data_IF_455687672500
#
_entry.id   IF_455687672500
#
_cell.length_a   1.000
_cell.length_b   1.000
_cell.length_c   1.000
_cell.angle_alpha   90.00
_cell.angle_beta   90.00
_cell.angle_gamma   90.00
#
_symmetry.space_group_name_H-M   'P 1'
#
loop_
_entity.id
_entity.type
_entity.pdbx_description
1 polymer ?
#
# COMPACT_ATOMS: atom_id res chain seq x y z
N UNK A 1 9.30 -26.77 24.04
CA UNK A 1 8.36 -26.69 22.89
C UNK A 1 9.27 -25.51 23.12
N UNK A 2 10.11 -24.94 22.38
CA UNK A 2 10.74 -24.36 21.83
C UNK A 2 9.59 -22.76 21.52
N UNK A 3 9.41 -22.28 22.43
CA UNK A 3 8.87 -21.20 22.18
C UNK A 3 9.99 -19.93 22.02
N UNK A 4 9.66 -20.06 20.41
CA UNK A 4 10.55 -18.56 19.54
C UNK A 4 10.07 -17.23 19.95
N UNK A 5 10.64 -16.93 21.04
CA UNK A 5 9.82 -15.00 21.42
C UNK A 5 9.73 -14.08 20.12
N UNK A 6 8.90 -13.37 19.98
CA UNK A 6 8.84 -12.48 18.70
C UNK A 6 9.51 -11.22 18.99
N UNK A 7 10.70 -11.20 18.33
CA UNK A 7 11.84 -10.05 18.34
C UNK A 7 11.21 -8.93 17.63
N UNK A 8 10.98 -9.18 16.38
CA UNK A 8 10.36 -7.71 15.82
C UNK A 8 9.31 -8.26 14.80
N UNK A 9 8.84 -7.18 13.61
CA UNK A 9 8.00 -7.40 12.49
C UNK A 9 8.72 -6.11 11.58
N UNK A 10 8.23 -6.48 10.23
CA UNK A 10 8.31 -6.07 9.09
C UNK A 10 7.32 -6.48 8.93
N UNK A 11 6.67 -4.99 8.58
CA UNK A 11 4.84 -5.13 7.75
C UNK A 11 4.68 -4.41 6.54
N UNK A 12 4.53 -4.96 5.51
CA UNK A 12 3.82 -4.26 4.19
C UNK A 12 2.76 -3.97 4.05
N UNK A 13 2.06 -2.92 4.00
CA UNK A 13 0.67 -2.86 4.14
C UNK A 13 0.20 -1.79 2.75
N UNK A 14 -0.99 -2.10 1.97
CA UNK A 14 -1.47 -1.43 1.23
C UNK A 14 -2.28 -0.40 2.15
N UNK A 15 -2.48 1.10 0.96
CA UNK A 15 -3.13 1.90 1.43
C UNK A 15 -4.71 1.81 1.50
N UNK A 16 -5.67 2.20 2.31
CA UNK A 16 -7.10 2.21 2.45
C UNK A 16 -8.01 2.55 0.82
N UNK A 17 -9.27 2.23 0.97
CA UNK A 17 -10.34 3.15 -0.17
C UNK A 17 -10.36 4.58 -0.35
N UNK A 18 -10.14 4.95 -1.69
CA UNK A 18 -9.18 6.27 -2.04
C UNK A 18 -10.36 6.47 -2.90
N UNK A 19 -10.64 7.95 -3.39
CA UNK A 19 -11.36 8.53 -4.91
C UNK A 19 -10.74 8.15 -6.00
N UNK A 20 -11.44 7.98 -6.92
CA UNK A 20 -11.39 7.88 -8.13
C UNK A 20 -9.55 7.84 -8.53
N UNK A 21 -9.27 7.24 -9.66
CA UNK A 21 -7.90 7.24 -9.98
C UNK A 21 -7.23 7.10 -11.41
N UNK A 22 -6.09 7.70 -11.97
CA UNK A 22 -5.39 7.74 -13.32
C UNK A 22 -4.29 7.31 -13.20
N UNK A 23 -4.09 6.02 -13.81
CA UNK A 23 -2.63 5.88 -14.17
C UNK A 23 -2.18 5.39 -15.33
N UNK A 24 -1.23 6.36 -15.89
CA UNK A 24 -0.68 6.17 -17.22
C UNK A 24 -0.35 4.18 -17.71
N UNK A 25 -1.22 4.48 -18.66
CA UNK A 25 -0.73 2.92 -19.08
C UNK A 25 0.72 1.78 -19.23
N UNK A 26 1.49 2.76 -19.85
CA UNK A 26 2.76 2.38 -20.19
C UNK A 26 3.88 3.31 -18.57
N UNK A 27 3.53 4.17 -18.24
CA UNK A 27 4.78 5.23 -17.42
C UNK A 27 4.35 5.08 -16.24
N UNK A 28 2.91 4.10 -15.54
CA UNK A 28 2.35 4.19 -14.49
C UNK A 28 2.40 5.63 -13.54
N UNK A 29 2.66 6.85 -13.95
CA UNK A 29 2.40 8.12 -13.64
C UNK A 29 1.26 7.60 -13.27
N UNK A 30 0.99 8.16 -11.56
CA UNK A 30 -0.30 8.21 -11.02
C UNK A 30 -0.79 10.04 -11.08
N UNK A 31 -2.22 9.45 -11.38
CA UNK A 31 -2.47 10.84 -10.77
C UNK A 31 -3.83 11.05 -10.32
N UNK A 32 -4.44 12.00 -9.70
CA UNK A 32 -5.80 12.74 -9.39
C UNK A 32 -6.68 11.78 -8.44
N UNK A 33 -5.94 11.61 -7.00
CA UNK A 33 -6.72 10.54 -5.99
C UNK A 33 -6.30 11.14 -4.82
N UNK A 34 -7.05 11.07 -3.95
CA UNK A 34 -7.37 11.27 -2.54
C UNK A 34 -7.67 9.86 -1.36
N UNK A 35 -7.44 10.11 0.06
CA UNK A 35 -7.72 8.67 0.56
C UNK A 35 -9.27 9.76 1.22
N UNK A 36 -10.24 8.42 0.80
CA UNK A 36 -11.55 8.68 1.57
C UNK A 36 -11.20 8.39 2.91
N UNK A 37 -12.42 8.89 3.74
CA UNK A 37 -13.03 8.90 5.22
C UNK A 37 -12.93 7.49 5.48
N UNK A 38 -13.70 6.39 4.41
CA UNK A 38 -13.53 4.82 4.68
C UNK A 38 -12.08 4.31 4.74
N UNK A 39 -11.46 4.92 3.38
CA UNK A 39 -9.86 4.47 3.88
C UNK A 39 -9.25 4.44 4.93
N UNK A 40 -9.55 6.16 5.55
CA UNK A 40 -9.04 6.24 7.15
C UNK A 40 -9.38 5.34 8.05
N UNK A 41 -10.75 4.77 8.32
CA UNK A 41 -11.28 3.62 9.10
C UNK A 41 -10.94 2.46 8.79
N UNK A 42 -10.68 2.13 7.52
CA UNK A 42 -10.07 0.84 7.11
C UNK A 42 -8.43 1.26 7.94
N UNK A 43 -7.46 1.66 7.84
CA UNK A 43 -6.27 1.51 7.88
C UNK A 43 -6.16 2.03 9.48
N UNK A 44 -7.15 2.77 10.11
CA UNK A 44 -7.31 2.83 11.87
C UNK A 44 -7.61 1.58 12.39
N UNK A 45 -8.55 0.92 11.62
CA UNK A 45 -8.35 -0.92 11.89
C UNK A 45 -7.47 -1.37 11.82
N UNK A 46 -6.97 -1.27 10.77
CA UNK A 46 -5.83 -2.26 10.64
C UNK A 46 -4.46 -1.57 11.62
N UNK A 47 -4.12 -0.71 11.71
CA UNK A 47 -3.26 -0.03 13.31
C UNK A 47 -3.79 -0.99 14.25
N UNK A 48 -4.91 -1.41 14.61
CA UNK A 48 -5.46 -1.47 15.97
C UNK A 48 -5.12 -3.15 16.10
N UNK A 49 -5.35 -3.87 14.80
CA UNK A 49 -5.15 -5.18 14.67
C UNK A 49 -3.61 -5.30 14.55
N UNK A 50 -2.73 -4.45 14.44
CA UNK A 50 -1.34 -4.72 14.73
C UNK A 50 -1.24 -4.60 15.86
N UNK A 51 -1.39 -3.33 16.57
CA UNK A 51 -1.67 -3.28 18.14
C UNK A 51 -1.79 -4.05 18.94
N UNK A 52 -3.26 -5.14 18.36
CA UNK A 52 -3.58 -6.58 19.45
C UNK A 52 -2.50 -7.20 19.16
N UNK A 53 -1.88 -7.58 17.78
CA UNK A 53 -0.95 -8.77 17.72
C UNK A 53 0.52 -8.52 18.38
N UNK A 54 0.76 -7.59 17.83
CA UNK A 54 2.33 -7.10 18.30
C UNK A 54 2.96 -6.04 18.99
N UNK A 55 2.14 -5.24 19.84
CA UNK A 55 1.76 -4.45 21.26
C UNK A 55 1.26 -4.75 22.29
N UNK A 56 0.21 -5.77 21.86
CA UNK A 56 -0.52 -6.22 23.33
C UNK A 56 0.27 -7.35 24.11
N UNK A 57 1.13 -6.90 25.43
CA UNK A 57 1.33 -8.22 25.92
C UNK A 57 1.07 -9.41 25.94
N UNK A 58 -0.24 -9.43 26.31
CA UNK A 58 -1.14 -10.43 26.38
C UNK A 58 -1.07 -11.65 24.65
N UNK A 59 -0.71 -10.63 23.76
CA UNK A 59 -0.60 -11.48 22.48
C UNK A 59 0.22 -12.83 22.41
N UNK A 60 -0.10 -13.99 21.84
CA UNK A 60 0.86 -14.55 21.52
C UNK A 60 2.41 -14.43 20.37
N UNK A 61 1.90 -13.30 19.73
CA UNK A 61 2.73 -12.67 18.77
C UNK A 61 3.21 -11.41 19.47
N UNK A 62 3.29 -10.93 20.80
CA UNK A 62 4.06 -10.08 21.64
C UNK A 62 4.94 -9.30 20.51
N UNK A 63 5.43 -8.67 19.83
CA UNK A 63 7.18 -8.23 20.02
C UNK A 63 7.53 -7.85 20.79
N UNK A 64 8.50 -8.60 21.72
CA UNK A 64 9.41 -9.11 23.13
C UNK A 64 9.80 -7.37 23.03
N UNK A 65 9.35 -7.07 24.68
CA UNK A 65 10.30 -5.73 24.68
C UNK A 65 9.59 -4.14 24.12
N UNK A 66 8.44 -4.46 23.34
CA UNK A 66 7.72 -3.21 22.75
C UNK A 66 6.88 -1.85 24.16
N UNK A 67 7.19 -1.20 24.13
CA UNK A 67 6.42 -0.45 25.18
C UNK A 67 4.97 0.00 24.53
N UNK A 68 4.51 -0.64 25.42
CA UNK A 68 2.69 -0.67 25.30
C UNK A 68 2.06 0.47 24.81
N UNK A 69 2.47 1.92 25.87
CA UNK A 69 1.57 2.64 26.56
C UNK A 69 2.02 4.14 25.48
N UNK A 70 3.25 4.26 25.76
CA UNK A 70 3.78 5.67 25.11
C UNK A 70 4.96 4.88 23.35
N UNK A 71 4.31 6.01 22.59
CA UNK A 71 5.13 5.60 21.42
C UNK A 71 6.46 5.77 21.90
N UNK A 72 7.74 4.98 21.07
CA UNK A 72 9.27 4.63 21.55
C UNK A 72 9.69 5.09 19.97
N UNK A 73 10.17 6.04 20.14
CA UNK A 73 10.87 6.13 18.44
C UNK A 73 12.17 5.33 18.36
N UNK A 74 12.63 5.03 19.08
CA UNK A 74 14.18 4.05 18.83
C UNK A 74 13.47 2.68 18.41
N UNK A 75 12.45 2.55 18.56
CA UNK A 75 11.88 1.17 18.42
C UNK A 75 11.26 0.68 17.16
N UNK A 76 11.13 1.68 16.66
CA UNK A 76 9.59 2.01 15.41
C UNK A 76 9.99 2.76 13.88
N UNK A 77 10.17 2.34 13.02
CA UNK A 77 10.14 3.08 12.04
C UNK A 77 9.04 2.82 11.07
N UNK A 78 8.94 4.22 10.36
CA UNK A 78 7.50 3.80 9.83
C UNK A 78 7.93 4.79 8.09
N UNK A 79 7.52 4.18 7.32
CA UNK A 79 7.86 5.06 5.78
C UNK A 79 6.31 4.73 5.00
N UNK A 80 6.22 5.66 4.26
CA UNK A 80 5.08 5.64 3.41
C UNK A 80 5.66 5.95 2.18
N UNK A 81 5.44 5.55 0.97
CA UNK A 81 5.15 5.66 -0.66
C UNK A 81 4.76 6.98 -0.73
N UNK A 82 6.13 8.24 -1.08
CA UNK A 82 5.19 9.68 -1.47
C UNK A 82 5.04 10.09 -2.86
N UNK A 83 5.12 8.75 -3.97
CA UNK A 83 4.90 8.73 -5.27
C UNK A 83 3.47 9.52 -5.75
N UNK A 84 3.37 8.67 -6.88
CA UNK A 84 2.38 9.69 -7.32
C UNK A 84 0.71 9.65 -6.88
N UNK A 85 0.42 8.72 -5.77
CA UNK A 85 -1.09 8.88 -5.40
C UNK A 85 -0.87 9.97 -4.74
N UNK A 86 -0.75 11.02 -4.75
CA UNK A 86 -1.20 12.62 -3.95
C UNK A 86 -0.85 12.33 -2.34
N UNK A 87 -0.35 11.51 -1.65
CA UNK A 87 -0.68 11.64 -0.42
C UNK A 87 -1.49 10.52 -0.06
N UNK A 88 -2.02 9.62 -0.26
CA UNK A 88 -2.99 8.15 -0.21
C UNK A 88 -2.03 7.23 0.44
N UNK A 89 -1.25 6.82 -0.04
CA UNK A 89 -0.54 5.75 0.96
C UNK A 89 0.36 6.50 2.27
N UNK A 90 0.98 7.97 2.13
CA UNK A 90 0.83 8.52 3.49
C UNK A 90 -0.11 8.77 4.53
N UNK A 91 -1.38 9.59 3.90
CA UNK A 91 -2.61 9.60 5.00
C UNK A 91 -2.95 8.26 5.53
N UNK A 92 -2.66 7.33 4.47
CA UNK A 92 -3.20 5.59 5.00
C UNK A 92 -1.97 5.39 6.76
N UNK A 93 -0.85 5.72 6.42
CA UNK A 93 0.06 5.57 7.25
C UNK A 93 -0.39 6.15 8.52
N UNK A 94 -0.68 7.18 8.31
CA UNK A 94 -0.80 8.19 9.63
C UNK A 94 -2.35 7.63 10.13
N UNK A 95 -3.13 7.29 9.73
CA UNK A 95 -4.48 6.45 10.14
C UNK A 95 -3.47 5.42 10.51
N UNK A 96 -2.97 4.30 10.41
CA UNK A 96 -2.31 3.30 10.52
C UNK A 96 -2.30 3.46 12.29
N UNK A 97 -1.02 4.71 12.25
CA UNK A 97 -0.02 4.88 13.62
C UNK A 97 -0.95 5.09 14.49
N UNK A 98 -1.98 6.32 14.24
CA UNK A 98 -3.43 6.59 15.27
C UNK A 98 -3.96 5.10 15.61
N UNK A 99 -4.31 4.03 14.74
CA UNK A 99 -4.39 2.74 15.72
C UNK A 99 -3.42 2.05 16.17
N UNK A 100 -1.90 2.29 15.93
CA UNK A 100 -1.33 1.22 16.86
C UNK A 100 -0.64 2.15 17.80
N UNK A 101 -1.18 3.62 18.08
CA UNK A 101 -0.83 4.21 19.13
C UNK A 101 -2.14 5.20 19.23
N UNK A 102 -2.67 5.08 20.18
CA UNK A 102 -3.98 5.65 20.17
C UNK A 102 -3.65 6.79 21.39
N UNK A 103 -4.82 7.90 21.42
CA UNK A 103 -4.17 9.06 22.22
C UNK A 103 -4.19 8.36 23.45
N UNK A 104 -3.89 8.73 24.51
CA UNK A 104 -3.47 8.62 26.14
C UNK A 104 -3.13 10.02 27.18
N UNK A 105 -4.18 9.74 27.85
CA UNK A 105 -3.45 10.99 29.31
C UNK A 105 -2.48 11.12 29.30
N UNK A 106 -1.54 9.63 29.48
CA UNK A 106 0.20 9.28 29.90
C UNK A 106 1.23 10.28 29.00
N UNK A 107 0.28 10.86 27.54
CA UNK A 107 0.94 11.66 26.99
C UNK A 107 1.40 13.15 27.35
N UNK A 108 2.33 13.34 28.31
CA UNK A 108 1.99 14.68 29.09
C UNK A 108 3.22 14.98 29.60
N UNK A 109 3.40 16.28 29.96
CA UNK A 109 4.32 17.03 30.47
C UNK A 109 4.14 18.16 31.78
N UNK A 110 5.16 17.76 32.68
CA UNK A 110 4.95 18.26 33.78
C UNK A 110 5.28 19.24 33.96
N UNK A 111 5.01 20.39 33.80
CA UNK A 111 5.96 21.83 33.59
C UNK A 111 6.65 22.34 34.90
N UNK A 112 7.76 23.21 34.84
CA UNK A 112 8.21 23.46 36.55
C UNK A 112 7.49 24.61 37.43
N UNK A 113 6.39 25.09 37.32
CA UNK A 113 5.63 25.37 38.11
C UNK A 113 4.13 24.52 38.80
N UNK A 114 4.72 22.94 38.47
CA UNK A 114 3.92 21.92 38.91
C UNK A 114 2.61 21.46 38.16
N UNK A 115 2.16 22.70 37.10
CA UNK A 115 1.11 21.86 36.05
C UNK A 115 1.39 21.25 35.04
N UNK A 116 0.40 20.16 34.65
CA UNK A 116 0.63 18.55 33.50
C UNK A 116 -0.18 19.39 32.67
N UNK A 117 0.34 19.10 31.15
CA UNK A 117 -0.25 19.77 30.31
C UNK A 117 0.06 18.14 29.99
N UNK A 118 -1.37 17.87 29.27
CA UNK A 118 -1.69 16.38 28.04
C UNK A 118 -1.43 16.80 26.72
N UNK A 119 -0.73 16.46 25.91
CA UNK A 119 -1.36 16.31 24.75
C UNK A 119 -2.31 16.55 23.92
N UNK A 120 -2.19 17.59 22.69
CA UNK A 120 -3.14 18.27 22.25
C UNK A 120 -4.18 16.94 21.71
N UNK A 121 -5.46 16.74 21.02
CA UNK A 121 -6.53 16.45 20.74
C UNK A 121 -6.88 14.69 21.49
N UNK A 122 -6.69 14.95 22.73
CA UNK A 122 -6.78 14.14 24.44
C UNK A 122 -5.67 13.44 24.12
N UNK A 123 -4.38 13.74 24.14
CA UNK A 123 -3.12 12.78 24.38
C UNK A 123 -2.43 12.19 22.90
N UNK A 124 -2.95 12.73 21.96
CA UNK A 124 -2.35 12.24 20.26
C UNK A 124 -0.76 12.14 20.25
N UNK A 125 -0.42 10.75 19.98
CA UNK A 125 1.03 10.30 20.24
C UNK A 125 1.39 10.77 18.71
N UNK A 126 2.90 12.14 18.62
CA UNK A 126 3.02 12.01 17.15
C UNK A 126 4.27 11.15 16.96
N UNK A 127 3.92 10.42 16.20
CA UNK A 127 4.32 9.33 15.39
C UNK A 127 4.98 9.39 13.90
N UNK A 128 6.34 9.89 13.72
CA UNK A 128 7.05 10.50 12.67
C UNK A 128 6.76 9.54 11.41
N UNK A 129 6.76 9.80 10.45
CA UNK A 129 6.45 8.94 9.14
C UNK A 129 7.43 9.77 7.95
N UNK A 130 8.84 9.07 7.47
CA UNK A 130 9.14 9.44 6.48
C UNK A 130 8.33 8.79 5.11
N UNK A 131 7.94 10.06 4.78
CA UNK A 131 7.61 10.22 3.09
C UNK A 131 8.96 9.88 2.19
N UNK A 132 8.88 8.48 0.78
CA UNK A 132 9.29 8.24 0.78
C UNK A 132 9.65 8.77 -1.13
N UNK A 133 9.73 9.73 -1.94
CA UNK A 133 9.97 10.64 -3.31
C UNK A 133 10.86 9.73 -4.25
N UNK A 134 9.89 9.00 -4.49
CA UNK A 134 10.63 8.16 -6.07
C UNK A 134 11.78 9.03 -6.66
N UNK A 135 11.96 9.91 -6.86
CA UNK A 135 12.95 11.24 -7.25
C UNK A 135 14.31 11.01 -6.94
N UNK A 136 14.52 10.60 -5.30
CA UNK A 136 15.36 10.42 -4.34
C UNK A 136 15.81 8.94 -3.64
N UNK A 137 14.76 8.55 -3.52
CA UNK A 137 14.95 6.99 -3.41
C UNK A 137 13.37 6.14 -4.42
N UNK A 138 14.13 5.28 -5.11
CA UNK A 138 12.98 4.17 -5.59
C UNK A 138 12.55 2.83 -5.27
N UNK A 139 13.18 2.87 -3.97
CA UNK A 139 12.46 1.57 -2.93
C UNK A 139 11.13 1.46 -3.08
N UNK A 140 10.52 2.20 -2.96
CA UNK A 140 8.89 1.72 -2.77
C UNK A 140 8.18 2.17 -4.38
N UNK A 141 9.00 2.91 -5.82
CA UNK A 141 8.36 3.16 -6.72
C UNK A 141 9.27 2.82 -7.73
N UNK A 142 9.80 1.64 -7.50
CA UNK A 142 11.29 1.55 -8.82
C UNK A 142 10.94 1.17 -9.88
N UNK A 143 9.84 1.24 -10.64
CA UNK A 143 9.20 1.26 -11.85
C UNK A 143 9.07 2.41 -12.37
N UNK A 144 8.92 3.88 -11.83
CA UNK A 144 8.57 5.01 -12.23
C UNK A 144 9.84 5.83 -13.28
N UNK A 145 10.17 6.47 -13.98
CA UNK A 145 11.01 7.03 -14.67
C UNK A 145 12.03 5.94 -14.98
N UNK A 146 11.30 4.67 -15.19
CA UNK A 146 12.38 3.13 -15.80
C UNK A 146 12.09 3.25 -17.53
N UNK A 147 13.01 3.57 -17.99
CA UNK A 147 12.64 3.14 -19.62
C UNK A 147 12.60 1.50 -20.10
N UNK A 148 13.23 0.93 -19.54
CA UNK A 148 13.37 -0.63 -19.68
C UNK A 148 12.07 -1.44 -18.75
N UNK A 149 11.43 -0.58 -17.99
CA UNK A 149 10.41 -1.39 -17.89
C UNK A 149 9.58 -0.79 -18.52
N UNK A 150 8.84 0.53 -18.82
CA UNK A 150 8.21 0.62 -20.00
C UNK A 150 8.22 0.25 -21.19
N UNK A 151 9.49 -0.47 -22.07
CA UNK A 151 9.80 -1.59 -22.75
C UNK A 151 8.90 -2.31 -23.00
N UNK A 152 9.34 -2.88 -21.34
CA UNK A 152 8.94 -4.60 -21.52
C UNK A 152 7.32 -4.45 -21.02
N UNK A 153 6.40 -3.42 -20.61
CA UNK A 153 5.05 -3.09 -21.00
C UNK A 153 4.67 -2.63 -22.22
N UNK A 154 5.41 -2.06 -22.83
CA UNK A 154 5.05 -2.15 -24.66
C UNK A 154 5.37 -3.43 -25.09
N UNK A 155 6.19 -4.69 -24.90
CA UNK A 155 6.60 -5.59 -25.42
C UNK A 155 5.42 -6.90 -24.77
N UNK A 156 5.21 -6.50 -23.67
CA UNK A 156 3.63 -7.66 -23.08
C UNK A 156 2.51 -7.43 -23.77
N UNK A 157 2.06 -6.27 -24.13
CA UNK A 157 0.99 -5.35 -24.57
C UNK A 157 0.74 -6.26 -26.06
N UNK A 158 2.66 -5.84 -26.78
CA UNK A 158 2.85 -6.70 -28.23
C UNK A 158 2.79 -7.83 -28.14
N UNK A 159 2.62 -8.47 -26.76
CA UNK A 159 2.43 -9.99 -27.14
C UNK A 159 1.29 -11.05 -27.59
N UNK A 160 1.26 -12.39 -28.39
CA UNK A 160 0.19 -12.73 -28.77
C UNK A 160 -0.80 -13.39 -27.85
N UNK A 161 -0.35 -13.27 -26.41
CA UNK A 161 -1.29 -13.95 -25.28
C UNK A 161 -1.70 -12.55 -24.67
N UNK A 162 -1.55 -11.15 -24.97
CA UNK A 162 -2.32 -10.59 -24.45
C UNK A 162 -3.08 -9.85 -25.84
N UNK A 163 -2.75 -10.04 -26.71
CA UNK A 163 -3.83 -9.77 -28.35
C UNK A 163 -4.74 -10.67 -28.39
N UNK A 164 -4.38 -11.69 -27.76
CA UNK A 164 -5.55 -12.73 -27.79
C UNK A 164 -6.82 -12.69 -26.37
N UNK A 165 -6.02 -12.12 -25.63
CA UNK A 165 -7.09 -11.79 -24.74
C UNK A 165 -7.54 -10.46 -24.47
N UNK A 166 -7.11 -9.43 -25.07
CA UNK A 166 -7.88 -8.72 -25.63
C UNK A 166 -9.21 -8.74 -26.84
N UNK A 167 -8.88 -9.87 -28.09
CA UNK A 167 -9.44 -9.79 -28.63
C UNK A 167 -10.64 -11.01 -28.30
N UNK A 168 -10.60 -11.80 -27.37
CA UNK A 168 -11.53 -12.73 -26.73
C UNK A 168 -12.51 -11.76 -26.06
N UNK A 169 -12.30 -10.69 -25.51
CA UNK A 169 -13.33 -9.77 -24.43
C UNK A 169 -13.26 -8.57 -25.17
N UNK A 170 -13.09 -8.32 -26.63
CA UNK A 170 -13.35 -7.24 -27.36
C UNK A 170 -14.92 -6.60 -27.63
N UNK A 171 -15.43 -7.31 -27.75
CA UNK A 171 -17.39 -7.43 -27.59
C UNK A 171 -17.70 -6.87 -26.09
N UNK A 172 -16.99 -7.92 -25.09
CA UNK A 172 -17.14 -6.80 -23.37
C UNK A 172 -16.34 -5.37 -23.66
N UNK A 173 -15.25 -5.27 -24.05
CA UNK A 173 -14.56 -4.03 -23.43
C UNK A 173 -15.38 -2.60 -24.42
N UNK A 174 -15.67 -3.31 -25.92
CA UNK A 174 -16.91 -2.15 -26.22
C UNK A 174 -18.64 -1.72 -26.09
N UNK A 175 -18.46 -3.30 -24.71
CA UNK A 175 -19.95 -2.76 -23.88
C UNK A 175 -19.90 -1.46 -22.63
N UNK A 176 -18.79 -1.11 -22.05
CA UNK A 176 -18.50 -0.45 -21.38
C UNK A 176 -18.30 1.03 -21.05
N UNK A 177 -17.91 1.58 -22.71
CA UNK A 177 -18.35 2.74 -22.76
C UNK A 177 -19.43 3.72 -21.77
N UNK A 178 -20.42 3.54 -21.63
CA UNK A 178 -21.72 3.82 -20.98
C UNK A 178 -21.66 3.67 -19.19
N UNK A 179 -20.37 3.20 -18.85
CA UNK A 179 -19.91 2.66 -17.29
C UNK A 179 -18.53 3.46 -17.09
N UNK A 180 -18.38 4.60 -18.30
CA UNK A 180 -16.75 5.39 -17.85
C UNK A 180 -17.42 6.22 -17.98
N UNK A 181 -16.67 7.28 -17.51
CA UNK A 181 -16.15 8.92 -17.97
C UNK A 181 -15.56 9.57 -19.44
N UNK A 182 -15.61 9.00 -20.25
CA UNK A 182 -15.20 8.99 -21.53
C UNK A 182 -13.85 8.98 -21.53
N UNK A 183 -13.17 7.92 -20.67
CA UNK A 183 -11.64 7.51 -20.84
C UNK A 183 -11.54 6.58 -22.43
N UNK A 184 -10.43 6.40 -22.90
CA UNK A 184 -10.03 5.20 -23.65
C UNK A 184 -10.35 3.99 -22.84
N UNK A 185 -11.07 3.14 -23.85
CA UNK A 185 -11.19 2.00 -23.88
C UNK A 185 -10.76 0.89 -24.32
N UNK A 186 -9.61 0.04 -23.66
CA UNK A 186 -9.00 -1.11 -24.06
C UNK A 186 -8.56 -1.87 -22.86
N UNK A 187 -7.87 -2.86 -23.05
CA UNK A 187 -7.13 -4.04 -22.09
C UNK A 187 -6.06 -3.05 -21.46
N UNK A 188 -5.07 -2.31 -22.24
CA UNK A 188 -3.86 -1.70 -21.82
C UNK A 188 -4.17 -0.10 -20.61
N UNK A 189 -5.74 -0.05 -20.62
CA UNK A 189 -5.92 1.67 -19.89
C UNK A 189 -6.61 0.68 -18.85
N UNK A 190 -6.89 -0.19 -17.97
CA UNK A 190 -6.93 -0.67 -17.15
C UNK A 190 -8.32 -0.07 -16.17
N UNK A 191 -9.65 -0.11 -16.77
CA UNK A 191 -10.51 0.52 -16.24
C UNK A 191 -11.21 0.14 -14.96
N UNK A 192 -11.08 -0.73 -14.92
CA UNK A 192 -11.11 -1.92 -13.10
C UNK A 192 -11.04 -0.55 -11.97
N UNK A 193 -9.91 -0.22 -12.31
CA UNK A 193 -10.27 0.95 -10.84
C UNK A 193 -11.31 2.41 -11.44
N UNK A 194 -11.37 2.85 -11.94
CA UNK A 194 -12.46 3.42 -12.12
C UNK A 194 -13.77 3.39 -11.52
N UNK A 195 -14.41 1.97 -12.52
CA UNK A 195 -15.75 0.76 -12.40
C UNK A 195 -16.10 0.81 -10.88
N UNK A 196 -14.64 0.12 -10.15
CA UNK A 196 -14.76 -0.02 -8.70
C UNK A 196 -14.84 1.22 -7.64
N UNK A 197 -13.70 2.06 -7.67
CA UNK A 197 -14.49 3.35 -7.44
C UNK A 197 -16.16 3.86 -7.44
N UNK A 198 -16.36 3.77 -8.31
CA UNK A 198 -17.88 4.28 -8.85
C UNK A 198 -18.73 3.12 -8.13
N UNK A 199 -18.55 1.65 -8.47
CA UNK A 199 -19.16 1.01 -7.74
C UNK A 199 -19.66 0.71 -6.33
N UNK A 200 -18.52 1.59 -5.38
CA UNK A 200 -18.69 1.74 -4.18
C UNK A 200 -19.00 2.98 -3.69
N UNK A 201 -18.55 4.44 -4.69
CA UNK A 201 -19.17 5.76 -3.66
C UNK A 201 -20.27 5.90 -4.76
N UNK A 202 -20.95 5.50 -5.65
CA UNK A 202 -21.81 6.10 -6.37
C UNK A 202 -22.89 4.81 -6.80
N UNK A 203 -24.40 5.70 -5.61
CA UNK A 203 -25.02 4.30 -5.74
C UNK A 203 -25.95 4.97 -7.20
N UNK A 204 -25.71 5.24 -8.25
CA UNK A 204 -26.77 5.55 -9.55
C UNK A 204 -25.69 4.42 -10.03
N UNK A 205 -24.52 4.28 -10.41
CA UNK A 205 -23.44 3.87 -10.97
C UNK A 205 -23.72 2.46 -10.42
N UNK A 206 -23.99 2.03 -9.30
CA UNK A 206 -24.08 0.91 -8.50
C UNK A 206 -24.94 -0.08 -9.36
N UNK A 207 -26.33 0.93 -8.97
CA UNK A 207 -27.88 0.10 -9.25
C UNK A 207 -27.65 -0.03 -10.91
N UNK A 208 -27.16 0.91 -11.68
CA UNK A 208 -26.88 0.78 -13.29
C UNK A 208 -25.99 -0.44 -13.74
N UNK A 209 -24.74 -0.95 -13.05
CA UNK A 209 -23.83 -1.59 -13.13
C UNK A 209 -24.68 -3.32 -13.40
N UNK A 210 -24.31 -4.15 -14.84
CA UNK A 210 -24.89 -5.43 -14.75
C UNK A 210 -24.35 -6.55 -14.41
N UNK A 211 -24.91 -7.34 -13.58
CA UNK A 211 -24.41 -8.82 -13.13
C UNK A 211 -23.48 -9.27 -13.78
N UNK A 212 -22.01 -9.07 -12.81
CA UNK A 212 -20.86 -9.60 -13.41
C UNK A 212 -19.89 -8.38 -14.24
N UNK A 213 -20.30 -7.16 -14.49
CA UNK A 213 -19.22 -6.46 -15.29
C UNK A 213 -18.07 -6.30 -14.44
N UNK A 214 -18.50 -5.87 -13.19
CA UNK A 214 -17.47 -5.85 -12.34
C UNK A 214 -16.12 -6.76 -12.04
N UNK A 215 -16.42 -8.22 -11.90
CA UNK A 215 -16.05 -9.56 -11.52
C UNK A 215 -14.68 -9.32 -13.22
N UNK A 216 -16.05 -9.14 -14.32
CA UNK A 216 -15.18 -9.58 -15.19
C UNK A 216 -14.42 -8.38 -15.63
N UNK A 217 -13.94 -7.44 -15.16
CA UNK A 217 -13.09 -6.00 -15.64
C UNK A 217 -12.55 -6.34 -14.49
N UNK A 218 -12.64 -6.77 -13.19
CA UNK A 218 -11.36 -7.19 -12.48
C UNK A 218 -10.20 -8.45 -12.64
N UNK A 219 -11.10 -9.34 -13.26
CA UNK A 219 -10.44 -10.52 -13.85
C UNK A 219 -9.32 -9.76 -15.01
N UNK A 220 -10.11 -9.21 -15.63
CA UNK A 220 -9.19 -8.35 -17.21
C UNK A 220 -7.57 -7.40 -16.22
N UNK A 221 -8.05 -7.20 -15.38
CA UNK A 221 -6.78 -6.38 -14.50
C UNK A 221 -6.41 -7.22 -13.96
N UNK A 222 -6.25 -8.16 -13.45
CA UNK A 222 -5.50 -9.14 -12.48
C UNK A 222 -4.36 -9.68 -13.87
N UNK A 223 -5.09 -10.12 -14.92
CA UNK A 223 -4.46 -10.98 -16.23
C UNK A 223 -3.40 -9.44 -16.49
N UNK A 224 -3.66 -7.87 -16.45
CA UNK A 224 -3.16 -7.12 -17.05
C UNK A 224 -1.70 -6.73 -15.86
N UNK A 225 -2.41 -6.44 -14.62
CA UNK A 225 -1.40 -6.09 -13.66
C UNK A 225 -0.23 -7.16 -13.43
N UNK A 226 -0.98 -8.68 -13.39
CA UNK A 226 0.01 -9.83 -13.33
C UNK A 226 1.46 -9.61 -14.54
N UNK A 227 0.82 -9.51 -15.46
CA UNK A 227 1.66 -9.77 -16.96
C UNK A 227 2.65 -8.48 -17.18
N UNK A 228 2.31 -7.20 -16.01
CA UNK A 228 3.16 -6.00 -15.65
C UNK A 228 4.06 -6.35 -14.58
N UNK A 229 3.63 -6.61 -13.58
CA UNK A 229 4.48 -6.72 -12.72
C UNK A 229 5.05 -7.61 -12.11
N UNK A 230 5.35 -8.75 -12.84
CA UNK A 230 5.81 -10.50 -12.62
C UNK A 230 6.72 -10.95 -13.84
N UNK A 231 7.73 -11.26 -13.30
CA UNK A 231 8.71 -11.97 -14.57
C UNK A 231 9.24 -13.13 -14.28
N UNK A 232 9.82 -14.29 -15.40
CA UNK A 232 9.55 -15.49 -14.76
C UNK A 232 11.01 -15.63 -13.78
N UNK A 233 11.79 -14.25 -14.35
CA UNK A 233 13.35 -14.51 -13.84
C UNK A 233 13.01 -14.06 -13.20
N UNK A 234 13.90 -13.69 -11.10
CA UNK A 234 13.58 -13.01 -10.17
C UNK A 234 14.24 -11.73 -10.31
N UNK A 235 15.83 -11.82 -11.11
CA UNK A 235 16.13 -10.44 -11.80
C UNK A 235 15.47 -9.85 -12.66
N UNK A 236 14.15 -10.64 -13.70
CA UNK A 236 13.69 -9.49 -14.63
C UNK A 236 13.13 -8.08 -14.42
N UNK A 237 12.54 -8.09 -15.46
CA UNK A 237 12.31 -6.09 -15.13
C UNK A 237 10.72 -6.20 -14.71
N UNK A 238 10.09 -7.12 -15.17
CA UNK A 238 9.04 -7.06 -14.73
C UNK A 238 8.55 -6.99 -13.35
N UNK A 239 9.58 -7.99 -12.02
CA UNK A 239 9.73 -7.97 -11.16
C UNK A 239 10.50 -6.76 -10.17
N UNK A 240 10.45 -5.35 -10.70
CA UNK A 240 11.18 -4.54 -10.91
C UNK A 240 10.24 -3.59 -9.19
N UNK A 241 9.29 -3.63 -8.80
CA UNK A 241 8.77 -3.25 -7.87
C UNK A 241 9.00 -3.67 -6.86
N UNK A 242 8.70 -5.35 -6.65
CA UNK A 242 9.64 -5.93 -5.59
C UNK A 242 10.68 -5.96 -5.12
N UNK A 243 11.96 -6.30 -6.98
CA UNK A 243 12.66 -6.34 -6.57
C UNK A 243 14.26 -4.80 -5.43
N UNK A 244 13.88 -3.41 -6.27
CA UNK A 244 13.46 -2.26 -5.02
C UNK A 244 13.00 -2.45 -3.44
N UNK A 245 12.11 -2.50 -3.40
CA UNK A 245 11.39 -2.70 -1.82
C UNK A 245 12.25 -4.36 -1.28
N UNK A 246 13.13 -5.08 -1.54
CA UNK A 246 13.64 -5.98 -1.24
C UNK A 246 14.65 -5.54 -0.22
N UNK A 247 15.44 -4.43 -0.60
CA UNK A 247 16.50 -3.95 0.35
C UNK A 247 15.81 -3.41 1.79
N UNK A 248 14.28 -2.70 1.88
CA UNK A 248 13.71 -2.02 2.94
C UNK A 248 13.46 -3.36 3.67
N UNK A 249 13.08 -4.38 3.67
CA UNK A 249 12.82 -5.47 3.90
C UNK A 249 13.69 -6.59 4.69
N UNK A 250 14.95 -6.63 3.63
CA UNK A 250 16.14 -7.23 4.52
C UNK A 250 16.78 -6.44 5.49
N UNK A 251 17.21 -5.12 5.22
CA UNK A 251 17.49 -4.52 5.96
C UNK A 251 16.83 -3.80 7.58
N UNK A 252 15.54 -3.92 7.62
CA UNK A 252 14.85 -4.25 8.53
C UNK A 252 14.77 -5.35 9.55
N UNK A 253 14.69 -6.80 8.57
CA UNK A 253 15.07 -7.70 9.41
C UNK A 253 16.25 -8.07 10.23
N UNK A 254 17.15 -7.21 9.47
CA UNK A 254 18.43 -7.37 9.91
C UNK A 254 19.01 -6.36 11.01
N UNK A 255 18.45 -5.25 10.99
CA UNK A 255 18.15 -4.41 12.20
C UNK A 255 17.59 -5.00 13.23
N UNK A 256 15.84 -5.48 13.19
CA UNK A 256 16.10 -5.95 14.22
C UNK A 256 16.61 -7.50 14.75
N UNK A 257 17.64 -8.04 14.09
CA UNK A 257 18.12 -9.16 14.39
C UNK A 257 19.23 -8.61 15.05
N UNK A 258 19.45 -7.83 14.98
CA UNK A 258 21.01 -7.17 15.82
C UNK A 258 20.61 -6.56 17.29
N UNK A 259 20.83 -7.15 18.25
CA UNK A 259 20.72 -6.92 19.58
C UNK A 259 20.92 -5.90 20.41
N UNK A 260 21.90 -4.99 19.60
CA UNK A 260 22.37 -3.55 19.96
C UNK A 260 21.58 -2.43 19.39
N UNK A 261 20.31 -2.99 18.32
CA UNK A 261 19.58 -1.86 18.35
C UNK A 261 18.43 -2.16 18.52
N UNK A 262 17.89 -1.28 18.95
CA UNK A 262 16.14 -0.98 19.91
C UNK A 262 15.06 -1.11 18.93
N UNK A 263 15.40 -1.16 17.22
CA UNK A 263 14.68 -1.31 16.45
C UNK A 263 13.64 -3.14 16.81
N UNK A 264 12.40 -2.46 16.61
CA UNK A 264 11.60 -3.64 16.76
C UNK A 264 9.93 -3.60 15.67
N UNK A 265 9.70 -2.58 14.91
CA UNK A 265 8.66 -2.47 14.39
C UNK A 265 9.26 -1.48 13.38
N UNK A 266 9.34 -2.50 11.64
CA UNK A 266 9.43 -1.86 10.76
C UNK A 266 7.78 -1.47 9.90
N UNK A 267 7.54 -0.93 9.42
CA UNK A 267 6.18 -0.38 9.00
C UNK A 267 6.42 0.48 7.25
N UNK A 268 5.98 -0.33 5.93
CA UNK A 268 6.70 0.58 4.86
C UNK A 268 4.78 -0.06 4.30
N UNK A 269 3.88 1.36 4.54
CA UNK A 269 2.92 1.74 3.61
C UNK A 269 3.44 2.05 1.98
N UNK A 270 2.78 0.92 1.35
CA UNK A 270 3.25 0.90 -0.26
C UNK A 270 1.61 0.78 -1.36
N UNK A 271 2.15 0.72 -2.57
CA UNK A 271 0.74 0.30 -3.24
C UNK A 271 0.88 -1.23 -3.34
N UNK A 272 -0.23 -1.49 -4.52
CA UNK A 272 -0.22 -2.71 -4.37
C UNK A 272 0.71 -3.50 -5.57
N UNK A 273 1.65 -2.96 -6.06
CA UNK A 273 2.78 -3.16 -7.47
C UNK A 273 3.70 -4.49 -6.85
N UNK A 274 4.44 -3.62 -5.42
CA UNK A 274 5.00 -4.74 -4.95
C UNK A 274 4.45 -5.79 -4.47
N UNK A 275 3.72 -6.00 -4.28
CA UNK A 275 2.83 -7.37 -3.84
C UNK A 275 2.44 -8.27 -4.99
N UNK A 276 2.28 -7.93 -5.63
CA UNK A 276 2.31 -8.47 -7.27
C UNK A 276 3.58 -9.10 -7.47
N UNK A 277 4.99 -8.22 -7.34
CA UNK A 277 5.72 -9.01 -7.44
C UNK A 277 6.58 -9.83 -6.75
N UNK A 278 6.80 -9.52 -5.14
CA UNK A 278 6.96 -10.22 -4.32
C UNK A 278 6.66 -11.57 -4.29
N UNK A 279 5.30 -11.42 -4.63
CA UNK A 279 4.37 -12.82 -4.39
C UNK A 279 4.69 -13.84 -5.35
N UNK A 280 5.55 -13.34 -6.63
CA UNK A 280 5.63 -13.97 -7.92
C UNK A 280 7.28 -13.82 -8.41
N UNK A 281 7.87 -13.48 -7.56
CA UNK A 281 9.52 -14.13 -7.76
C UNK A 281 9.64 -14.96 -6.79
N UNK A 282 9.95 -15.92 -7.43
CA UNK A 282 10.19 -17.82 -7.18
C UNK A 282 11.28 -18.03 -7.68
#
# INVERSE_FOLDING_TARGET
MSSSDVIGVVILARHGDREGFYQDPITYTASATQITALGNVQEFQLGQQFRSMYINASSPTYVQGMNTVLFDQTQVQVQADGGGERGVIFDSSISVVQGLWPATSNYNSTLANGTTVAAPLGGYQYVPIASIDPNDDVSLEGFTSCNTFNNATLAFYNSAAFKQVAAENAAFLNSLPPFLDGRPVSLENMIFDYMNVQSIHNETFAKALPDGFLERVRALANFHEYGVFSSPQVDGIGNIAGRTMLPNIITGFQAIANASNPLKFVYEAISYKPFISLFNMT
#
